data_IF_341037026433
#
_entry.id   IF_341037026433
#
_cell.length_a   1.000
_cell.length_b   1.000
_cell.length_c   1.000
_cell.angle_alpha   90.00
_cell.angle_beta   90.00
_cell.angle_gamma   90.00
#
_symmetry.space_group_name_H-M   'P 1'
#
loop_
_entity.id
_entity.type
_entity.pdbx_description
1 polymer ?
#
# COMPACT_ATOMS: atom_id res chain seq x y z
N UNK A 1 -3.44 34.03 -20.70
CA UNK A 1 -3.28 32.62 -19.54
C UNK A 1 -4.42 32.27 -19.12
N UNK A 2 -4.54 30.30 -18.93
CA UNK A 2 -5.44 30.06 -18.05
C UNK A 2 -6.52 28.97 -19.01
N UNK A 3 -6.01 28.12 -19.56
CA UNK A 3 -6.98 27.13 -19.63
C UNK A 3 -6.53 25.58 -19.52
N UNK A 4 -5.59 25.45 -19.01
CA UNK A 4 -4.49 24.54 -18.51
C UNK A 4 -5.19 23.97 -17.21
N UNK A 5 -5.99 24.87 -16.10
CA UNK A 5 -5.85 23.89 -14.79
C UNK A 5 -7.70 23.56 -14.62
N UNK A 6 -8.14 23.86 -15.95
CA UNK A 6 -9.62 23.71 -16.24
C UNK A 6 -9.62 22.35 -16.86
N UNK A 7 -8.63 21.98 -17.47
CA UNK A 7 -9.19 20.57 -18.40
C UNK A 7 -8.88 19.39 -17.00
N UNK A 8 -10.06 18.43 -17.31
CA UNK A 8 -9.97 16.99 -16.91
C UNK A 8 -8.73 16.28 -17.11
N UNK A 9 -7.58 16.68 -16.46
CA UNK A 9 -6.13 15.55 -16.67
C UNK A 9 -6.86 14.27 -16.23
N UNK A 10 -6.17 13.41 -17.21
CA UNK A 10 -5.90 12.15 -17.46
C UNK A 10 -4.39 11.97 -16.53
N UNK A 11 -4.61 11.26 -15.94
CA UNK A 11 -2.88 10.71 -15.08
C UNK A 11 -1.36 10.99 -16.32
N UNK A 12 -1.53 10.98 -17.80
CA UNK A 12 -0.55 10.65 -18.56
C UNK A 12 -0.55 12.04 -19.21
N UNK A 13 -1.49 13.09 -19.30
CA UNK A 13 -1.35 14.43 -19.71
C UNK A 13 -0.37 15.39 -19.74
N UNK A 14 1.16 15.01 -19.85
CA UNK A 14 2.18 15.88 -20.00
C UNK A 14 1.40 17.14 -20.12
N UNK A 15 1.02 17.66 -21.60
CA UNK A 15 -0.01 18.74 -22.03
C UNK A 15 -0.01 19.90 -21.24
N UNK A 16 0.05 19.67 -19.94
CA UNK A 16 0.25 21.00 -18.92
C UNK A 16 1.02 21.68 -18.01
N UNK A 17 2.32 20.78 -18.68
CA UNK A 17 3.46 21.48 -18.13
C UNK A 17 3.88 22.24 -19.08
N UNK A 18 4.18 23.73 -19.20
CA UNK A 18 4.71 24.56 -19.91
C UNK A 18 5.82 23.61 -20.66
N UNK A 19 6.00 24.31 -21.80
CA UNK A 19 6.78 23.51 -22.88
C UNK A 19 8.29 23.54 -22.49
N UNK A 20 8.25 24.44 -21.33
CA UNK A 20 10.21 24.36 -20.97
C UNK A 20 10.06 23.18 -19.62
N UNK A 21 9.17 22.51 -19.46
CA UNK A 21 8.81 21.47 -19.01
C UNK A 21 9.09 19.83 -19.37
N UNK A 22 8.75 19.92 -20.42
CA UNK A 22 8.57 18.32 -21.43
C UNK A 22 9.37 17.53 -21.49
N UNK A 23 10.88 17.76 -21.04
CA UNK A 23 12.20 16.85 -20.43
C UNK A 23 12.17 16.76 -18.24
N UNK A 24 11.22 16.81 -17.83
CA UNK A 24 11.07 16.92 -16.50
C UNK A 24 11.01 15.50 -15.94
N UNK A 25 12.03 14.57 -15.33
CA UNK A 25 11.92 13.80 -14.56
C UNK A 25 10.94 13.46 -13.72
N UNK A 26 10.32 12.43 -13.29
CA UNK A 26 9.15 12.38 -12.63
C UNK A 26 8.99 12.80 -11.25
N UNK A 27 10.03 12.71 -10.67
CA UNK A 27 9.90 13.30 -9.37
C UNK A 27 10.02 15.17 -9.53
N UNK A 28 10.54 15.60 -10.54
CA UNK A 28 10.35 16.88 -10.79
C UNK A 28 8.88 17.22 -10.86
N UNK A 29 8.48 16.33 -11.49
CA UNK A 29 6.72 16.54 -11.99
C UNK A 29 5.84 16.13 -10.77
N UNK A 30 6.16 15.35 -10.19
CA UNK A 30 5.41 14.97 -8.65
C UNK A 30 5.64 16.26 -7.73
N UNK A 31 6.73 16.93 -7.75
CA UNK A 31 7.05 17.91 -6.73
C UNK A 31 5.99 19.07 -7.24
N UNK A 32 5.96 19.30 -9.25
CA UNK A 32 5.31 20.36 -9.56
C UNK A 32 3.68 20.05 -8.98
N UNK A 33 3.24 19.17 -9.71
CA UNK A 33 1.64 18.61 -9.40
C UNK A 33 1.16 18.78 -7.98
N UNK A 34 2.60 18.49 -6.84
CA UNK A 34 1.90 18.78 -5.23
C UNK A 34 1.58 19.94 -5.06
N UNK A 35 2.55 21.08 -5.89
CA UNK A 35 2.28 22.17 -5.06
C UNK A 35 1.34 22.97 -5.92
N UNK A 36 0.74 22.28 -6.84
CA UNK A 36 -0.47 23.41 -7.18
C UNK A 36 -2.05 22.64 -7.66
N UNK A 37 -1.67 21.24 -7.75
CA UNK A 37 -3.18 20.34 -8.28
C UNK A 37 -3.05 18.97 -7.02
N UNK A 38 -3.67 19.52 -5.69
CA UNK A 38 -3.73 19.18 -4.60
C UNK A 38 -3.95 17.26 -4.43
N UNK A 39 -5.26 17.64 -5.60
CA UNK A 39 -6.29 16.27 -5.75
C UNK A 39 -5.46 15.26 -6.67
N UNK A 40 -4.31 15.89 -7.23
CA UNK A 40 -3.50 14.91 -7.92
C UNK A 40 -2.13 13.88 -7.57
N UNK A 41 -2.39 15.07 -6.33
CA UNK A 41 -0.72 14.80 -5.60
C UNK A 41 -0.77 13.07 -5.62
N UNK A 42 -2.05 11.98 -4.76
CA UNK A 42 -1.43 10.86 -4.46
C UNK A 42 -1.36 10.16 -6.07
N UNK A 43 -2.04 10.24 -7.11
CA UNK A 43 -2.07 9.85 -8.21
C UNK A 43 -0.44 10.24 -8.75
N UNK A 44 -0.48 11.10 -9.29
CA UNK A 44 1.50 11.50 -9.31
C UNK A 44 2.39 11.17 -8.63
N UNK A 45 2.21 10.45 -7.36
CA UNK A 45 2.80 9.68 -6.27
C UNK A 45 3.16 8.53 -6.45
N UNK A 46 2.10 7.90 -7.06
CA UNK A 46 1.81 6.35 -7.66
C UNK A 46 2.62 6.45 -8.78
N UNK A 47 2.59 7.03 -9.93
CA UNK A 47 3.31 7.30 -11.05
C UNK A 47 4.98 7.36 -11.06
N UNK A 48 4.95 8.20 -9.88
CA UNK A 48 6.60 8.59 -9.56
C UNK A 48 7.15 7.04 -9.34
N UNK A 49 6.60 7.16 -7.84
CA UNK A 49 7.19 5.33 -7.14
C UNK A 49 6.72 4.24 -8.53
N UNK A 50 6.52 3.88 -9.03
CA UNK A 50 5.96 3.05 -10.18
C UNK A 50 7.22 3.36 -11.36
N UNK A 51 7.45 4.43 -11.67
CA UNK A 51 8.85 4.88 -12.18
C UNK A 51 10.42 4.71 -11.86
N UNK A 52 10.52 4.82 -10.38
CA UNK A 52 11.27 4.85 -9.61
C UNK A 52 12.22 3.24 -9.14
N UNK A 53 10.63 3.05 -8.49
CA UNK A 53 10.93 1.45 -7.90
C UNK A 53 9.97 0.64 -8.60
N UNK A 54 9.26 0.82 -9.60
CA UNK A 54 8.60 -0.75 -9.98
C UNK A 54 6.94 -1.19 -10.05
N UNK A 55 6.53 -1.05 -10.78
CA UNK A 55 4.85 -1.42 -10.26
C UNK A 55 4.50 -2.42 -8.54
N UNK A 56 5.48 -2.98 -8.72
CA UNK A 56 5.25 -4.58 -7.54
C UNK A 56 5.38 -3.37 -6.02
N UNK A 57 5.87 -2.24 -5.80
CA UNK A 57 5.75 -1.16 -4.52
C UNK A 57 4.62 -0.56 -4.97
N UNK A 58 3.76 -0.46 -5.85
CA UNK A 58 2.20 0.09 -6.06
C UNK A 58 1.02 -1.26 -5.31
N UNK A 59 1.72 -2.27 -5.75
CA UNK A 59 0.58 -3.80 -5.30
C UNK A 59 0.80 -3.91 -3.78
N UNK A 60 -0.46 -3.83 -3.27
CA UNK A 60 -0.58 -4.25 -1.39
C UNK A 60 -0.53 -6.28 -1.76
N UNK A 61 0.45 -6.33 -1.03
CA UNK A 61 0.65 -7.85 -1.01
C UNK A 61 -0.10 -8.78 -0.14
N UNK A 62 -1.13 -9.89 -1.03
CA UNK A 62 -1.72 -10.08 -0.19
C UNK A 62 -1.24 -10.94 0.68
N UNK A 63 -1.84 -11.38 2.00
CA UNK A 63 -1.32 -12.03 3.41
C UNK A 63 -1.96 -13.31 3.57
N UNK A 64 -0.20 -14.22 3.45
CA UNK A 64 -0.76 -15.41 3.78
C UNK A 64 -0.11 -16.12 4.76
N UNK A 65 -1.10 -16.33 5.72
CA UNK A 65 -0.57 -16.76 7.04
C UNK A 65 0.23 -17.66 7.23
N UNK A 66 0.60 -19.15 5.91
CA UNK A 66 1.38 -20.41 5.90
C UNK A 66 3.10 -19.70 5.63
N UNK A 67 3.07 -18.73 4.98
CA UNK A 67 4.04 -17.93 4.51
C UNK A 67 5.12 -16.88 6.00
N UNK A 68 3.88 -16.01 6.81
CA UNK A 68 4.44 -15.78 7.58
C UNK A 68 4.98 -16.54 9.12
N UNK A 69 3.83 -17.86 8.82
CA UNK A 69 4.50 -18.57 9.59
C UNK A 69 5.85 -18.98 9.32
N UNK A 70 6.28 -19.81 8.41
CA UNK A 70 7.22 -20.32 7.98
C UNK A 70 8.62 -19.04 7.74
N UNK A 71 8.51 -18.08 7.45
CA UNK A 71 8.94 -17.07 7.92
C UNK A 71 9.46 -16.90 9.53
N UNK A 72 8.53 -17.25 10.24
CA UNK A 72 8.92 -16.50 11.75
C UNK A 72 9.48 -17.34 12.55
N UNK A 73 10.29 -17.06 13.94
CA UNK A 73 10.71 -17.76 14.86
C UNK A 73 10.01 -17.54 16.21
N UNK A 74 10.48 -18.65 17.19
CA UNK A 74 10.08 -18.61 18.41
C UNK A 74 10.76 -17.59 19.56
N UNK A 75 11.47 -16.63 19.16
CA UNK A 75 11.97 -15.85 19.81
C UNK A 75 11.45 -14.31 19.50
N UNK A 76 10.32 -14.65 17.73
CA UNK A 76 9.53 -13.16 17.48
C UNK A 76 7.84 -13.71 17.93
N UNK A 77 7.28 -13.04 18.47
CA UNK A 77 6.01 -12.99 18.78
C UNK A 77 5.51 -12.71 17.14
N UNK A 78 4.33 -12.96 16.80
CA UNK A 78 3.42 -12.44 15.40
C UNK A 78 2.65 -12.07 15.98
N UNK A 79 1.94 -10.57 15.75
CA UNK A 79 1.05 -9.77 16.15
C UNK A 79 0.29 -9.23 14.91
N UNK A 80 -1.29 -9.70 15.11
CA UNK A 80 -2.07 -9.00 14.23
C UNK A 80 -2.70 -8.27 14.32
N UNK A 81 -2.55 -7.31 13.14
CA UNK A 81 -3.37 -5.99 13.55
C UNK A 81 -4.80 -5.91 12.34
N UNK A 82 -5.99 -5.80 13.41
CA UNK A 82 -7.16 -5.93 13.02
C UNK A 82 -7.99 -4.65 12.40
N UNK A 83 -8.64 -4.04 11.75
CA UNK A 83 -10.09 -3.37 11.39
C UNK A 83 -11.23 -4.23 12.50
N UNK A 84 -11.95 -3.24 12.59
CA UNK A 84 -13.22 -3.75 13.14
C UNK A 84 -13.58 -5.25 13.13
N UNK A 85 -13.89 -5.13 11.64
CA UNK A 85 -14.68 -6.48 11.33
C UNK A 85 -13.65 -7.76 10.75
N UNK A 86 -12.38 -7.59 10.98
CA UNK A 86 -11.52 -8.48 10.28
C UNK A 86 -11.02 -9.47 11.32
N UNK A 87 -11.91 -10.93 11.95
CA UNK A 87 -11.44 -11.65 12.83
C UNK A 87 -10.74 -13.02 11.97
N UNK A 88 -9.49 -13.10 12.47
CA UNK A 88 -8.92 -14.54 11.61
C UNK A 88 -8.30 -15.73 12.59
N UNK A 89 -9.14 -15.43 13.58
CA UNK A 89 -8.80 -16.60 14.68
C UNK A 89 -8.70 -17.69 13.28
N UNK A 90 -10.30 -18.28 13.03
CA UNK A 90 -10.66 -19.26 12.25
C UNK A 90 -9.66 -19.77 11.36
N UNK A 91 -8.73 -18.73 10.84
CA UNK A 91 -7.45 -18.64 9.69
C UNK A 91 -6.32 -19.75 10.20
N UNK A 92 -6.26 -19.22 12.17
CA UNK A 92 -5.22 -19.61 12.27
C UNK A 92 -5.33 -20.58 13.17
N UNK A 93 -6.59 -21.24 13.76
CA UNK A 93 -6.97 -22.69 13.50
C UNK A 93 -6.85 -23.73 12.91
N UNK A 94 -6.89 -23.02 11.81
CA UNK A 94 -6.47 -24.06 10.10
C UNK A 94 -5.58 -24.46 10.43
N UNK A 95 -4.49 -23.07 10.05
CA UNK A 95 -3.43 -23.48 9.94
C UNK A 95 -2.76 -24.31 11.34
N UNK A 96 -3.08 -24.35 12.00
CA UNK A 96 -2.32 -25.20 13.60
C UNK A 96 -2.97 -26.46 13.49
N UNK A 97 -3.76 -26.38 12.44
CA UNK A 97 -4.19 -28.08 12.07
C UNK A 97 -3.98 -28.49 11.35
N UNK A 98 -3.53 -27.47 10.09
CA UNK A 98 -2.57 -27.86 9.16
C UNK A 98 -0.84 -28.47 9.45
N UNK A 99 -0.46 -28.18 10.31
CA UNK A 99 1.00 -28.36 11.22
C UNK A 99 0.52 -29.22 12.07
N UNK A 100 -0.21 -29.69 12.54
CA UNK A 100 -0.05 -30.10 13.56
C UNK A 100 0.51 -30.15 14.82
N UNK A 101 0.45 -28.54 14.87
CA UNK A 101 0.59 -27.86 16.60
C UNK A 101 -0.42 -27.31 17.40
N UNK A 102 -0.37 -27.72 18.66
CA UNK A 102 -1.70 -27.68 19.33
C UNK A 102 -1.53 -26.05 19.86
N UNK A 103 -2.72 -25.47 19.82
CA UNK A 103 -3.31 -24.42 19.86
C UNK A 103 -4.10 -24.26 20.97
N UNK A 104 -3.41 -22.94 21.60
CA UNK A 104 -4.21 -22.58 22.69
C UNK A 104 -4.44 -20.61 22.52
N UNK A 105 -6.14 -20.79 22.91
CA UNK A 105 -6.90 -19.50 22.64
C UNK A 105 -7.52 -18.62 23.80
N UNK A 106 -7.17 -17.53 23.66
CA UNK A 106 -7.97 -16.93 25.52
C UNK A 106 -7.99 -15.87 24.67
N UNK A 107 -9.18 -15.35 24.80
CA UNK A 107 -9.83 -14.10 24.40
C UNK A 107 -9.73 -12.91 25.56
N UNK A 108 -9.00 -12.01 25.42
CA UNK A 108 -8.42 -10.67 26.06
C UNK A 108 -9.82 -10.05 26.54
N UNK A 109 -9.96 -9.45 27.66
CA UNK A 109 -10.53 -8.27 28.18
C UNK A 109 -11.79 -8.62 29.31
N UNK A 110 -11.53 -9.42 29.67
CA UNK A 110 -12.52 -10.55 30.81
C UNK A 110 -11.49 -10.42 32.21
N UNK A 111 -10.62 -10.12 32.46
CA UNK A 111 -9.77 -9.67 33.73
C UNK A 111 -9.63 -11.28 34.22
N UNK A 112 -9.71 -12.40 33.29
CA UNK A 112 -9.19 -13.84 34.03
C UNK A 112 -7.87 -14.09 33.32
#
# INVERSE_FOLDING_TARGET
MSNWFDKQLSSSDLSLLPETYENVNAFHRFLFIRCILRDRTISEARYYVQDSLGIKYLEIPVLSLELLWDESNSKISLLGLFSSSADSTSNIQTLTKKKNIDLFIVSMGEGR
#
